data_IF_275495646935
#
_entry.id   IF_275495646935
#
_cell.length_a   1.000
_cell.length_b   1.000
_cell.length_c   1.000
_cell.angle_alpha   90.00
_cell.angle_beta   90.00
_cell.angle_gamma   90.00
#
_symmetry.space_group_name_H-M   'P 1'
#
loop_
_entity.id
_entity.type
_entity.pdbx_description
1 polymer ?
#
# COMPACT_ATOMS: atom_id res chain seq x y z
N UNK A 1 -5.29 13.70 -0.51
CA UNK A 1 -6.69 14.36 -1.54
C UNK A 1 -7.62 13.95 -1.54
N UNK A 2 -8.98 14.63 -1.81
CA UNK A 2 -10.29 14.22 -2.10
C UNK A 2 -10.29 13.33 -3.67
N UNK A 3 -11.41 12.62 -3.95
CA UNK A 3 -11.37 12.34 -4.81
C UNK A 3 -12.73 11.72 -5.13
N UNK A 4 -13.88 12.38 -6.23
CA UNK A 4 -15.13 12.28 -6.99
C UNK A 4 -14.63 10.45 -7.26
N UNK A 5 -15.04 10.10 -6.30
CA UNK A 5 -14.71 8.45 -7.31
C UNK A 5 -16.19 7.40 -6.82
N UNK A 6 -16.64 6.70 -8.31
CA UNK A 6 -16.97 5.49 -7.82
C UNK A 6 -16.73 4.42 -8.45
N UNK A 7 -17.44 3.35 -8.59
CA UNK A 7 -16.92 2.02 -8.62
C UNK A 7 -16.93 1.73 -10.53
N UNK A 8 -17.26 3.11 -11.46
CA UNK A 8 -17.02 3.07 -12.72
C UNK A 8 -15.91 3.83 -12.98
N UNK A 9 -15.44 4.41 -12.10
CA UNK A 9 -13.98 5.56 -11.70
C UNK A 9 -13.93 6.48 -10.81
N UNK A 10 -12.74 7.21 -11.38
CA UNK A 10 -12.28 8.80 -10.75
C UNK A 10 -13.39 9.95 -11.58
N UNK A 11 -13.43 10.33 -11.29
CA UNK A 11 -13.85 12.15 -12.11
C UNK A 11 -13.14 13.40 -12.24
N UNK A 12 -12.78 13.62 -10.34
CA UNK A 12 -12.05 14.52 -10.04
C UNK A 12 -11.19 14.64 -9.07
N UNK A 13 -10.09 14.86 -8.85
CA UNK A 13 -8.94 15.17 -8.08
C UNK A 13 -8.99 16.24 -7.24
N UNK A 14 -9.06 16.49 -6.09
CA UNK A 14 -8.59 17.67 -5.23
C UNK A 14 -7.67 17.47 -4.55
N UNK A 15 -6.67 18.44 -4.47
CA UNK A 15 -5.91 18.28 -3.13
C UNK A 15 -5.62 18.76 -1.88
N UNK A 16 -5.99 18.24 -1.14
CA UNK A 16 -5.83 19.13 0.32
C UNK A 16 -4.88 19.96 0.53
N UNK A 17 -5.10 21.33 0.67
CA UNK A 17 -3.92 22.36 1.06
C UNK A 17 -2.86 21.96 1.88
N UNK A 18 -1.55 21.94 1.61
CA UNK A 18 -0.58 21.12 2.62
C UNK A 18 -0.80 21.80 4.25
N UNK A 19 -1.33 22.96 4.72
CA UNK A 19 -1.14 23.50 5.63
C UNK A 19 -2.09 22.51 6.68
N UNK A 20 -3.27 22.33 5.98
CA UNK A 20 -3.98 20.92 6.35
C UNK A 20 -3.75 19.88 6.95
N UNK A 21 -3.11 19.18 5.94
CA UNK A 21 -2.36 18.10 5.98
C UNK A 21 -1.57 17.98 7.18
N UNK A 22 -0.87 19.10 7.17
CA UNK A 22 -0.21 18.77 8.29
C UNK A 22 -1.29 19.50 9.81
N UNK A 23 -1.70 19.76 9.39
CA UNK A 23 -2.81 19.75 11.08
C UNK A 23 -3.11 18.59 11.40
N UNK A 24 -3.59 18.27 10.67
CA UNK A 24 -4.25 16.77 11.22
C UNK A 24 -3.43 15.44 10.98
N UNK A 25 -1.87 15.64 10.54
CA UNK A 25 -1.22 15.06 11.19
C UNK A 25 -0.76 14.88 12.91
N UNK A 26 -0.71 16.06 12.95
CA UNK A 26 0.09 16.81 13.90
C UNK A 26 -0.98 17.01 15.05
N UNK A 27 -2.52 17.02 14.70
CA UNK A 27 -3.36 16.64 15.79
C UNK A 27 -3.47 15.16 16.40
N UNK A 28 -3.39 14.18 15.70
CA UNK A 28 -3.80 12.90 15.52
C UNK A 28 -2.43 12.23 16.52
N UNK A 29 -1.14 12.99 15.87
CA UNK A 29 0.04 12.53 16.28
C UNK A 29 0.18 13.26 17.87
N UNK A 30 -0.02 14.23 18.34
CA UNK A 30 -0.05 14.92 19.41
C UNK A 30 -0.64 14.43 20.56
N UNK A 31 -2.17 13.38 20.03
CA UNK A 31 -3.14 13.18 21.09
C UNK A 31 -2.70 11.52 21.15
N UNK A 32 -3.34 10.72 20.00
CA UNK A 32 -3.80 9.71 20.01
C UNK A 32 -2.13 8.57 19.71
N UNK A 33 -1.08 9.47 19.21
CA UNK A 33 -0.28 8.52 18.73
C UNK A 33 -0.03 7.27 18.34
N UNK A 34 -0.58 6.67 17.25
CA UNK A 34 -0.69 5.77 16.46
C UNK A 34 0.65 5.09 16.41
N UNK A 35 0.46 4.03 16.37
CA UNK A 35 1.28 2.72 16.66
C UNK A 35 1.51 2.63 15.10
N UNK A 36 1.09 2.68 14.34
CA UNK A 36 1.39 2.49 12.72
C UNK A 36 0.90 3.30 12.19
N UNK A 37 1.45 3.95 10.98
CA UNK A 37 0.73 5.14 10.00
C UNK A 37 0.62 4.13 8.49
N UNK A 38 0.03 4.31 7.72
CA UNK A 38 -0.42 4.13 6.61
C UNK A 38 -0.23 5.30 5.47
N UNK A 39 0.19 5.29 4.50
CA UNK A 39 -0.16 6.46 3.47
C UNK A 39 -0.37 5.55 2.58
N UNK A 40 -1.08 6.05 1.64
CA UNK A 40 -1.93 5.95 0.03
C UNK A 40 -1.25 7.05 -0.74
N UNK A 41 -2.36 7.19 -1.84
CA UNK A 41 -2.00 8.25 -2.74
C UNK A 41 -2.00 9.64 -2.22
N UNK A 42 -0.32 9.72 -2.73
CA UNK A 42 0.31 11.26 -3.07
C UNK A 42 0.34 11.64 -3.67
N UNK A 43 -0.31 13.00 -4.77
CA UNK A 43 -0.11 13.21 -6.01
C UNK A 43 0.68 14.97 -6.48
N UNK A 44 0.99 15.36 -5.08
CA UNK A 44 1.75 16.54 -5.03
C UNK A 44 3.04 16.50 -4.02
N UNK A 45 4.14 17.04 -4.44
CA UNK A 45 5.02 17.11 -4.03
C UNK A 45 5.26 17.87 -2.55
N UNK A 46 4.45 19.06 -2.92
CA UNK A 46 4.32 19.45 -1.10
C UNK A 46 3.59 19.30 -0.52
N UNK A 47 2.72 17.85 -0.55
CA UNK A 47 2.02 16.99 0.26
C UNK A 47 3.46 16.30 0.85
N UNK A 48 4.11 15.72 -0.40
CA UNK A 48 5.24 14.70 0.00
C UNK A 48 6.17 15.77 1.31
N UNK A 49 6.72 16.72 1.07
CA UNK A 49 7.47 17.40 1.77
C UNK A 49 6.87 17.47 3.19
N UNK A 50 5.28 17.78 3.38
CA UNK A 50 4.56 18.00 4.67
C UNK A 50 4.67 16.48 5.63
N UNK A 51 4.28 15.97 4.91
CA UNK A 51 4.51 14.43 5.05
C UNK A 51 5.78 13.94 5.69
N UNK A 52 6.90 13.97 5.12
CA UNK A 52 8.11 13.83 5.24
C UNK A 52 8.57 14.30 6.86
N UNK A 53 8.15 15.76 6.81
CA UNK A 53 8.81 16.80 7.50
C UNK A 53 8.08 16.04 8.64
N UNK A 54 6.74 15.98 9.18
CA UNK A 54 5.74 15.11 10.05
C UNK A 54 6.47 14.02 10.34
N UNK A 55 6.78 13.07 9.63
CA UNK A 55 7.37 11.45 9.99
C UNK A 55 8.64 11.86 10.63
N UNK A 56 9.70 12.92 10.15
CA UNK A 56 10.93 13.20 10.90
C UNK A 56 10.64 13.82 12.24
N UNK A 57 9.63 14.42 12.70
CA UNK A 57 9.14 15.12 13.85
C UNK A 57 8.78 14.30 14.69
N UNK A 58 7.89 13.18 14.23
CA UNK A 58 6.90 11.92 14.67
C UNK A 58 7.86 10.90 15.16
N UNK A 59 8.24 10.40 14.46
CA UNK A 59 9.33 9.23 14.46
C UNK A 59 8.65 7.98 14.70
N UNK A 60 7.50 7.75 13.93
CA UNK A 60 6.25 6.60 14.26
C UNK A 60 7.05 5.15 13.59
N UNK A 61 6.82 4.15 14.98
CA UNK A 61 7.12 2.98 14.82
C UNK A 61 7.49 2.30 13.31
N UNK A 62 5.82 2.30 12.46
CA UNK A 62 6.11 1.23 11.67
C UNK A 62 4.69 2.67 10.67
N UNK A 63 5.91 2.92 9.42
CA UNK A 63 4.93 4.01 8.31
C UNK A 63 4.57 2.67 7.04
N UNK A 64 3.41 2.26 6.25
CA UNK A 64 3.53 1.51 5.42
C UNK A 64 3.19 2.39 3.99
N UNK A 65 4.14 2.46 3.10
CA UNK A 65 3.71 3.56 1.75
C UNK A 65 3.33 2.55 0.83
N UNK A 66 2.01 3.03 0.35
CA UNK A 66 1.69 2.25 -1.07
C UNK A 66 1.34 2.96 -2.00
N UNK A 67 2.60 2.81 -3.03
CA UNK A 67 2.86 3.83 -3.78
C UNK A 67 1.64 4.19 -5.37
N UNK A 68 0.38 4.27 -4.83
CA UNK A 68 -0.28 4.32 -5.78
C UNK A 68 0.16 5.57 -6.97
N UNK A 69 0.28 5.03 -8.39
CA UNK A 69 0.84 5.93 -9.09
C UNK A 69 -0.04 6.19 -10.37
N UNK A 70 -0.36 4.62 -10.56
CA UNK A 70 -1.17 4.96 -11.14
C UNK A 70 -2.54 3.93 -11.23
N UNK A 71 -4.19 4.47 -11.65
CA UNK A 71 -5.37 4.23 -11.53
C UNK A 71 -5.72 2.55 -11.96
N UNK A 72 -6.53 2.14 -11.38
CA UNK A 72 -7.22 0.85 -12.18
C UNK A 72 -7.65 0.79 -13.42
N UNK A 73 -8.04 2.31 -13.77
CA UNK A 73 -8.11 2.51 -15.42
C UNK A 73 -6.41 2.58 -16.39
N UNK A 74 -5.66 2.76 -15.28
CA UNK A 74 -4.39 3.10 -16.35
C UNK A 74 -4.20 4.63 -16.35
N UNK A 75 -4.86 5.54 -15.79
CA UNK A 75 -4.27 7.18 -15.57
C UNK A 75 -3.42 7.10 -14.59
N UNK A 76 -2.56 8.02 -15.27
CA UNK A 76 -0.45 8.00 -14.32
C UNK A 76 -1.86 8.99 -13.18
N UNK A 77 -1.04 8.98 -12.04
CA UNK A 77 -2.09 10.14 -10.92
C UNK A 77 -1.33 10.83 -10.57
N UNK A 78 0.33 11.20 -11.17
CA UNK A 78 1.37 11.18 -10.32
C UNK A 78 1.88 11.75 -11.34
N UNK A 79 2.81 13.31 -11.24
CA UNK A 79 3.55 13.69 -11.86
C UNK A 79 5.23 13.06 -11.65
N UNK A 80 6.07 13.06 -12.85
CA UNK A 80 7.33 12.92 -12.56
C UNK A 80 8.76 13.47 -11.49
N UNK A 81 8.30 15.24 -11.47
CA UNK A 81 8.88 15.39 -10.31
C UNK A 81 8.61 14.98 -8.82
N UNK A 82 6.89 14.30 -8.68
CA UNK A 82 6.47 13.84 -7.23
C UNK A 82 7.27 12.65 -7.15
N UNK A 83 7.30 11.86 -7.79
CA UNK A 83 8.10 10.55 -8.26
C UNK A 83 9.38 10.60 -7.90
N UNK A 84 10.15 11.47 -7.93
CA UNK A 84 11.75 11.75 -7.73
C UNK A 84 11.05 12.15 -6.06
N UNK A 85 10.75 13.45 -5.57
CA UNK A 85 10.05 13.46 -4.38
C UNK A 85 9.81 12.28 -3.19
N UNK A 86 9.06 11.04 -3.67
CA UNK A 86 8.61 10.42 -3.27
C UNK A 86 10.13 9.22 -2.88
N UNK A 87 10.58 9.39 -4.04
CA UNK A 87 12.19 7.90 -3.50
C UNK A 87 13.01 8.85 -2.85
N UNK A 88 13.36 9.99 -3.45
CA UNK A 88 13.90 10.74 -2.43
C UNK A 88 13.80 11.22 -0.33
N UNK A 89 12.40 11.85 -0.89
CA UNK A 89 12.13 12.26 0.84
C UNK A 89 11.19 11.23 1.53
N UNK A 90 10.33 10.37 0.79
CA UNK A 90 9.30 9.85 1.41
C UNK A 90 9.85 8.10 1.60
N UNK A 91 10.51 7.57 0.70
CA UNK A 91 10.50 6.19 1.04
C UNK A 91 12.09 5.88 1.76
N UNK A 92 12.70 6.49 2.38
CA UNK A 92 14.03 6.36 3.11
C UNK A 92 13.04 6.35 4.59
N UNK A 93 11.88 6.83 4.69
CA UNK A 93 11.26 7.27 6.31
C UNK A 93 10.40 6.18 6.45
N UNK A 94 10.68 4.76 5.23
CA UNK A 94 9.11 4.06 5.22
C UNK A 94 9.62 2.50 5.51
N UNK A 95 8.96 1.92 6.79
CA UNK A 95 8.96 0.79 7.08
C UNK A 95 8.77 -0.19 6.06
N UNK A 96 8.19 -0.34 4.84
CA UNK A 96 7.41 -1.25 3.88
C UNK A 96 7.12 0.14 2.80
N UNK A 97 7.22 -0.69 1.76
CA UNK A 97 6.48 0.17 0.26
C UNK A 97 5.76 -1.19 -0.11
N UNK A 98 4.99 -0.81 -1.03
CA UNK A 98 3.86 -2.03 -1.36
C UNK A 98 3.68 -1.68 -2.77
N UNK A 99 4.68 -1.62 -3.83
CA UNK A 99 4.40 -1.31 -5.33
C UNK A 99 3.68 -2.43 -5.78
N UNK A 100 2.72 -2.20 -6.74
CA UNK A 100 2.49 -3.43 -7.82
C UNK A 100 3.11 -3.48 -8.88
N UNK A 101 3.20 -4.58 -9.61
CA UNK A 101 4.04 -4.39 -10.65
C UNK A 101 4.30 -3.53 -11.84
N UNK A 102 3.28 -2.43 -11.97
CA UNK A 102 3.02 -1.37 -12.73
C UNK A 102 3.86 -0.18 -12.22
N UNK A 103 3.62 0.16 -11.23
CA UNK A 103 4.64 0.67 -10.18
C UNK A 103 6.11 0.48 -9.90
N UNK A 104 6.14 -0.86 -9.44
CA UNK A 104 7.68 -1.35 -9.65
C UNK A 104 8.11 -1.03 -10.79
N UNK A 105 7.80 -1.32 -12.12
CA UNK A 105 8.36 -0.67 -13.94
C UNK A 105 8.55 0.74 -13.79
N UNK A 106 7.98 1.67 -13.52
CA UNK A 106 7.88 3.25 -13.09
C UNK A 106 9.14 3.37 -12.32
N UNK A 107 9.21 2.71 -10.96
CA UNK A 107 10.49 2.84 -10.45
C UNK A 107 11.56 2.83 -10.80
N UNK A 108 11.82 1.40 -11.29
CA UNK A 108 13.10 0.59 -11.64
C UNK A 108 13.53 1.46 -12.91
N UNK A 109 12.59 1.73 -13.66
CA UNK A 109 12.62 1.69 -15.09
C UNK A 109 12.49 0.82 -16.60
N UNK A 110 12.19 -0.24 -16.19
CA UNK A 110 12.71 -1.49 -16.83
C UNK A 110 10.93 -2.77 -16.55
N UNK A 111 10.61 -3.47 -17.36
CA UNK A 111 10.05 -4.38 -17.44
C UNK A 111 10.33 -5.40 -16.40
N UNK A 112 8.74 -6.25 -15.79
CA UNK A 112 8.96 -7.13 -14.97
C UNK A 112 7.91 -8.09 -14.82
N UNK A 113 8.15 -9.48 -15.87
CA UNK A 113 7.71 -10.40 -16.36
C UNK A 113 7.91 -11.42 -15.37
N UNK A 114 8.45 -12.11 -14.74
CA UNK A 114 8.45 -13.01 -13.84
C UNK A 114 8.92 -12.76 -12.35
N UNK A 115 9.03 -14.23 -11.94
CA UNK A 115 9.22 -14.20 -10.45
C UNK A 115 10.63 -13.48 -9.83
N UNK A 116 11.32 -14.28 -11.09
CA UNK A 116 12.89 -14.04 -10.59
C UNK A 116 13.28 -12.59 -10.80
N UNK A 117 12.80 -11.99 -12.11
CA UNK A 117 12.89 -9.81 -12.24
C UNK A 117 12.00 -9.34 -11.09
N UNK A 118 10.96 -9.67 -10.36
CA UNK A 118 10.46 -9.38 -9.43
C UNK A 118 11.23 -9.45 -8.36
N UNK A 119 11.67 -10.65 -7.78
CA UNK A 119 13.37 -10.66 -6.56
C UNK A 119 13.98 -9.37 -7.09
N UNK A 120 14.42 -9.33 -8.41
CA UNK A 120 15.77 -8.65 -8.21
C UNK A 120 15.31 -6.75 -8.75
N UNK A 121 13.62 -6.66 -8.95
CA UNK A 121 13.31 -5.76 -8.51
C UNK A 121 13.18 -4.85 -6.97
N UNK A 122 12.67 -6.17 -6.26
CA UNK A 122 12.37 -5.63 -4.99
C UNK A 122 14.13 -5.23 -4.20
N UNK A 123 15.25 -6.11 -4.55
CA UNK A 123 16.09 -5.91 -4.14
C UNK A 123 16.47 -4.41 -4.94
N UNK A 124 16.35 -3.38 -6.13
CA UNK A 124 16.55 -2.48 -6.41
C UNK A 124 15.51 -1.28 -6.05
N UNK A 125 14.76 -1.63 -5.51
CA UNK A 125 13.53 -0.70 -4.72
C UNK A 125 13.83 -0.22 -2.96
N UNK A 126 14.56 -1.26 -2.64
CA UNK A 126 15.49 -1.15 -1.57
C UNK A 126 16.41 -0.09 -1.18
N UNK A 127 17.30 -0.05 -2.66
CA UNK A 127 17.77 1.13 -2.80
C UNK A 127 17.26 3.06 -2.48
N UNK A 128 16.11 2.70 -2.50
CA UNK A 128 15.52 3.78 -2.12
C UNK A 128 15.50 4.14 -0.51
N UNK A 129 16.04 3.22 0.01
CA UNK A 129 15.99 3.35 1.64
C UNK A 129 15.00 3.10 2.56
N UNK A 130 13.97 2.10 1.55
CA UNK A 130 12.76 1.76 2.87
C UNK A 130 13.53 0.31 3.16
N UNK A 131 12.54 0.53 4.09
CA UNK A 131 13.11 -0.97 5.30
C UNK A 131 12.64 -2.59 4.86
N UNK A 132 11.73 -2.38 3.92
CA UNK A 132 11.28 -3.65 3.19
C UNK A 132 10.24 -3.23 1.96
N UNK A 133 10.39 -4.25 1.24
CA UNK A 133 9.85 -4.45 -0.45
C UNK A 133 8.73 -5.52 -0.41
N UNK A 134 7.22 -4.97 -0.48
CA UNK A 134 6.37 -6.00 -0.57
C UNK A 134 5.95 -5.64 -1.77
N UNK A 135 6.44 -6.35 -3.10
CA UNK A 135 5.84 -6.33 -4.92
C UNK A 135 4.83 -6.99 -5.02
N UNK A 136 3.48 -6.52 -5.48
CA UNK A 136 2.92 -7.11 -5.37
C UNK A 136 2.58 -7.85 -6.93
N UNK A 137 2.18 -9.24 -7.61
CA UNK A 137 2.64 -10.12 -8.58
C UNK A 137 1.01 -10.16 -9.04
N UNK A 138 0.06 -9.93 -8.39
CA UNK A 138 -1.05 -10.43 -8.96
C UNK A 138 -1.60 -10.05 -10.40
N UNK A 139 -1.06 -9.31 -11.44
CA UNK A 139 -0.98 -9.06 -12.79
C UNK A 139 -0.09 -9.94 -13.22
N UNK A 140 0.39 -10.95 -13.01
CA UNK A 140 1.33 -12.16 -14.03
C UNK A 140 0.61 -13.09 -14.37
N UNK A 141 1.19 -13.55 -15.78
CA UNK A 141 -0.23 -14.58 -16.12
C UNK A 141 0.76 -16.11 -15.28
N UNK A 142 -0.98 -17.01 -15.67
CA UNK A 142 -0.82 -18.28 -15.71
C UNK A 142 -1.66 -18.61 -13.96
N UNK A 143 -2.42 -17.53 -13.68
CA UNK A 143 -3.44 -18.65 -12.66
C UNK A 143 -3.00 -18.04 -11.22
N UNK A 144 -1.23 -18.40 -11.28
CA UNK A 144 -1.12 -18.27 -10.09
C UNK A 144 -0.19 -16.67 -9.77
N UNK A 145 -0.94 -16.49 -8.53
CA UNK A 145 -0.74 -14.88 -8.10
C UNK A 145 0.77 -14.88 -6.76
N UNK A 146 1.62 -14.47 -6.96
CA UNK A 146 2.79 -14.00 -6.05
C UNK A 146 3.22 -13.14 -5.83
N UNK A 147 3.18 -12.73 -4.44
CA UNK A 147 4.09 -11.43 -4.02
C UNK A 147 5.15 -11.83 -3.75
N UNK A 148 5.95 -10.85 -3.53
CA UNK A 148 7.51 -10.78 -3.35
C UNK A 148 7.56 -10.17 -2.07
N UNK A 149 8.11 -10.68 -0.70
CA UNK A 149 8.88 -9.31 0.32
C UNK A 149 10.55 -9.50 0.58
N UNK A 150 10.87 -8.73 0.22
CA UNK A 150 12.28 -8.33 0.51
C UNK A 150 12.35 -7.29 1.25
N UNK A 151 13.05 -7.91 2.47
CA UNK A 151 13.37 -7.18 3.45
C UNK A 151 14.94 -6.99 3.55
N UNK A 152 15.52 -5.51 3.75
CA UNK A 152 17.01 -4.74 3.99
C UNK A 152 17.70 -5.83 4.83
N UNK A 153 18.73 -6.14 4.38
CA UNK A 153 19.64 -6.59 5.27
C UNK A 153 19.10 -8.64 5.12
N UNK A 154 18.54 -9.35 4.60
CA UNK A 154 17.79 -10.04 4.36
C UNK A 154 18.15 -11.18 2.93
N UNK A 155 19.11 -12.10 2.98
CA UNK A 155 19.82 -12.40 1.54
C UNK A 155 18.67 -13.08 0.58
N UNK A 156 17.30 -13.59 1.00
CA UNK A 156 16.24 -14.79 1.12
C UNK A 156 14.96 -14.38 1.02
N UNK A 157 14.42 -13.20 -0.04
CA UNK A 157 13.22 -13.03 -0.26
C UNK A 157 12.09 -14.22 0.80
N UNK A 158 11.19 -13.12 0.40
CA UNK A 158 9.60 -14.21 1.12
C UNK A 158 8.67 -13.98 -0.01
N UNK A 159 8.05 -15.67 -0.08
CA UNK A 159 7.04 -15.50 -1.60
C UNK A 159 5.89 -15.78 -0.96
N UNK A 160 4.92 -15.33 -1.42
CA UNK A 160 3.44 -15.52 -0.96
C UNK A 160 2.77 -15.95 -2.11
N UNK A 161 2.18 -17.28 -2.03
CA UNK A 161 1.46 -17.23 -3.22
C UNK A 161 -0.10 -17.64 -3.00
N UNK A 162 -0.96 -17.62 -3.68
CA UNK A 162 -2.16 -17.61 -3.91
C UNK A 162 -2.53 -17.56 -5.06
N UNK A 163 -4.11 -18.69 -4.97
CA UNK A 163 -4.57 -19.13 -6.31
C UNK A 163 -5.83 -17.76 -6.47
N UNK A 164 -5.89 -17.05 -7.81
CA UNK A 164 -6.71 -16.36 -8.07
C UNK A 164 -7.82 -16.48 -7.86
N UNK A 165 -8.34 -15.24 -7.28
CA UNK A 165 -10.13 -15.48 -7.24
C UNK A 165 -11.10 -14.40 -8.58
N UNK A 166 -11.35 -15.20 -9.41
CA UNK A 166 -12.26 -14.54 -9.90
C UNK A 166 -13.30 -13.57 -9.01
N UNK A 167 -13.38 -12.43 -9.12
CA UNK A 167 -14.51 -11.82 -9.15
C UNK A 167 -14.14 -10.13 -9.33
N UNK A 168 -15.59 -9.68 -9.83
CA UNK A 168 -15.97 -8.16 -10.20
C UNK A 168 -15.56 -7.40 -9.01
N UNK A 169 -14.83 -7.85 -7.73
CA UNK A 169 -15.15 -6.87 -6.83
C UNK A 169 -14.16 -6.75 -6.19
N UNK A 170 -12.80 -6.09 -6.62
CA UNK A 170 -11.08 -5.95 -6.34
C UNK A 170 -11.11 -4.63 -6.14
N UNK A 171 -11.89 -3.56 -6.03
CA UNK A 171 -11.53 -2.45 -6.26
C UNK A 171 -11.61 -2.20 -4.33
N UNK A 172 -10.37 -1.36 -4.00
CA UNK A 172 -9.30 -1.28 -2.63
C UNK A 172 -8.63 -2.11 -2.15
N UNK A 173 -8.39 -3.43 -3.07
CA UNK A 173 -7.35 -4.50 -2.47
C UNK A 173 -6.12 -3.88 -2.12
N UNK A 174 -5.55 -2.92 -3.43
CA UNK A 174 -4.02 -2.84 -2.37
C UNK A 174 -3.95 -1.96 -1.32
N UNK A 175 -5.31 -0.81 -1.02
CA UNK A 175 -5.48 -0.62 0.02
C UNK A 175 -5.25 -0.87 1.40
N UNK A 176 -6.45 -2.02 1.15
CA UNK A 176 -6.94 -2.67 2.19
C UNK A 176 -5.27 -3.59 2.68
N UNK A 177 -5.06 -4.03 1.57
CA UNK A 177 -3.53 -4.63 1.78
C UNK A 177 -2.79 -4.20 2.47
N UNK A 178 -2.51 -3.14 2.31
CA UNK A 178 -1.17 -2.17 2.99
C UNK A 178 -1.83 -1.75 4.55
N UNK A 179 -3.34 -1.48 4.13
CA UNK A 179 -3.58 -0.80 6.06
C UNK A 179 -3.66 -2.02 6.81
N UNK A 180 -4.48 -3.38 6.18
CA UNK A 180 -4.12 -4.77 7.41
C UNK A 180 -2.89 -5.13 7.42
N UNK A 181 -1.75 -4.90 6.57
CA UNK A 181 -0.55 -4.49 6.94
C UNK A 181 0.25 -3.73 8.18
N UNK A 182 -0.06 -2.55 8.10
CA UNK A 182 -0.26 -1.84 9.09
C UNK A 182 -0.63 -1.66 10.38
N UNK A 183 -1.82 -2.59 10.44
CA UNK A 183 -2.70 -2.73 11.65
C UNK A 183 -1.78 -4.27 12.29
N UNK A 184 -1.66 -4.78 11.78
CA UNK A 184 -0.72 -6.58 12.35
C UNK A 184 0.75 -6.27 12.45
N UNK A 185 1.85 -4.97 11.79
CA UNK A 185 2.70 -4.67 13.06
C UNK A 185 2.41 -4.16 14.02
N UNK A 186 1.54 -2.78 14.38
CA UNK A 186 0.97 -2.67 15.15
C UNK A 186 0.35 -3.47 16.14
N UNK A 187 -0.22 -4.44 16.04
CA UNK A 187 -0.38 -5.44 17.06
C UNK A 187 0.71 -6.47 17.65
N UNK A 188 2.30 -6.05 16.88
CA UNK A 188 3.33 -6.54 17.20
C UNK A 188 3.79 -8.02 16.55
N UNK A 189 2.93 -8.42 15.52
CA UNK A 189 3.38 -8.64 14.47
C UNK A 189 4.91 -8.62 13.75
N UNK A 190 5.68 -9.46 13.41
CA UNK A 190 7.04 -9.56 12.75
C UNK A 190 6.34 -9.52 11.26
N UNK A 191 7.41 -8.59 10.61
CA UNK A 191 6.56 -8.43 9.05
C UNK A 191 6.33 -9.57 8.15
N UNK A 192 6.93 -10.35 8.32
CA UNK A 192 6.73 -11.50 7.03
C UNK A 192 4.91 -12.28 7.98
N UNK A 193 4.66 -12.41 9.10
CA UNK A 193 3.50 -12.59 9.33
C UNK A 193 2.41 -11.63 9.43
N UNK A 194 3.01 -10.07 9.50
CA UNK A 194 2.09 -9.28 9.06
C UNK A 194 1.55 -9.55 8.13
N UNK A 195 2.20 -9.40 6.58
CA UNK A 195 2.32 -9.47 5.14
C UNK A 195 1.32 -11.17 5.12
N UNK A 196 1.72 -12.12 5.91
CA UNK A 196 0.61 -13.19 5.60
C UNK A 196 -0.61 -12.66 6.00
N UNK A 197 -1.20 -12.44 7.01
CA UNK A 197 -2.25 -12.21 7.60
C UNK A 197 -2.90 -11.09 7.02
N UNK A 198 -2.17 -10.35 6.55
CA UNK A 198 -3.15 -9.10 5.94
C UNK A 198 -3.15 -9.90 4.38
N UNK A 199 -2.39 -10.67 3.86
CA UNK A 199 -3.27 -11.53 2.50
C UNK A 199 -4.48 -12.26 2.49
N UNK A 200 -4.14 -12.90 4.14
CA UNK A 200 -5.40 -14.09 4.52
C UNK A 200 -6.62 -13.08 4.44
N UNK A 201 -6.48 -11.72 5.07
CA UNK A 201 -7.63 -10.96 5.50
C UNK A 201 -8.42 -10.32 3.93
N UNK A 202 -7.61 -9.73 3.32
CA UNK A 202 -7.64 -9.46 1.82
C UNK A 202 -8.02 -10.56 1.11
N UNK A 203 -7.67 -11.84 0.88
CA UNK A 203 -8.27 -13.36 0.33
C UNK A 203 -9.43 -13.15 0.53
N UNK A 204 -10.23 -13.32 2.15
CA UNK A 204 -11.42 -13.90 2.37
C UNK A 204 -12.08 -12.58 2.58
N UNK A 205 -12.39 -11.11 2.38
CA UNK A 205 -12.62 -9.82 2.09
C UNK A 205 -13.33 -10.09 0.29
N UNK A 206 -12.06 -10.75 -0.61
CA UNK A 206 -12.71 -10.78 -2.06
C UNK A 206 -13.70 -12.50 -2.05
N UNK A 207 -13.43 -13.49 -1.05
CA UNK A 207 -13.85 -14.09 -1.61
C UNK A 207 -15.44 -14.05 -1.13
N UNK A 208 -15.55 -13.42 0.27
CA UNK A 208 -17.26 -13.22 1.01
C UNK A 208 -17.84 -11.78 0.06
N UNK A 209 -17.42 -11.39 -1.15
CA UNK A 209 -17.57 -10.02 -1.67
C UNK A 209 -18.01 -10.71 -2.99
N UNK A 210 -17.34 -11.77 -3.62
CA UNK A 210 -17.37 -11.84 -4.92
C UNK A 210 -18.81 -12.06 -5.93
N UNK A 211 -19.78 -12.29 -5.19
CA UNK A 211 -21.47 -12.45 -5.74
C UNK A 211 -21.75 -10.71 -5.82
N UNK A 212 -21.70 -10.23 -4.63
CA UNK A 212 -22.15 -9.01 -4.25
C UNK A 212 -22.22 -8.35 -5.46
N UNK A 213 -23.36 -7.37 -6.13
CA UNK A 213 -23.41 -6.73 -6.88
C UNK A 213 -23.34 -4.94 -6.23
N UNK A 214 -22.70 -4.30 -5.93
CA UNK A 214 -22.44 -2.78 -5.72
C UNK A 214 -22.48 -2.31 -7.11
N UNK A 215 -23.16 -1.13 -7.22
CA UNK A 215 -22.42 -0.20 -8.48
C UNK A 215 -22.56 -0.95 -10.03
N UNK A 216 -22.07 -0.33 -11.03
CA UNK A 216 -21.97 -0.76 -12.48
C UNK A 216 -20.58 -1.48 -12.73
N UNK A 217 -19.80 -1.03 -12.29
CA UNK A 217 -17.93 -1.39 -12.30
C UNK A 217 -17.39 -1.83 -10.97
N UNK A 218 -16.15 -2.35 -10.88
CA UNK A 218 -15.58 -2.76 -10.15
C UNK A 218 -15.93 -2.79 -8.29
N UNK A 219 -17.03 -3.42 -7.74
CA UNK A 219 -17.32 -3.47 -6.57
C UNK A 219 -15.75 -3.22 -5.32
N UNK A 220 -16.56 -3.41 -4.17
CA UNK A 220 -15.42 -3.01 -3.22
C UNK A 220 -15.51 -4.63 -2.52
N UNK A 221 -14.46 -5.08 -1.78
CA UNK A 221 -14.13 -6.27 -1.41
C UNK A 221 -15.57 -6.32 -0.08
N UNK A 222 -15.66 -7.03 0.62
CA UNK A 222 -16.55 -7.51 1.94
C UNK A 222 -15.50 -7.56 3.41
N UNK A 223 -15.07 -6.26 3.36
CA UNK A 223 -14.55 -5.98 4.82
C UNK A 223 -14.96 -6.43 6.15
N UNK A 224 -16.13 -6.99 5.79
CA UNK A 224 -17.23 -6.85 7.09
C UNK A 224 -17.39 -9.26 7.14
N UNK A 225 -16.97 -9.66 6.61
CA UNK A 225 -16.44 -11.10 6.11
C UNK A 225 -16.60 -11.70 7.67
N UNK A 226 -15.52 -10.99 8.65
CA UNK A 226 -15.55 -11.58 9.88
C UNK A 226 -15.65 -10.53 11.02
N UNK A 227 -16.12 -10.32 11.81
CA UNK A 227 -15.57 -8.83 12.56
C UNK A 227 -15.00 -9.72 13.93
N UNK A 228 -14.41 -8.75 14.40
CA UNK A 228 -13.65 -9.20 15.57
C UNK A 228 -13.99 -7.93 16.34
N UNK A 229 -13.64 -8.70 18.01
CA UNK A 229 -13.92 -7.68 18.81
C UNK A 229 -12.66 -6.67 18.75
N UNK A 230 -12.51 -5.46 18.94
CA UNK A 230 -11.48 -4.67 19.09
C UNK A 230 -10.50 -4.97 19.86
N UNK A 231 -8.77 -4.94 20.08
CA UNK A 231 -7.97 -5.13 20.82
C UNK A 231 -7.87 -4.11 21.55
N UNK A 232 -8.20 -4.11 22.99
CA UNK A 232 -7.70 -3.12 23.93
C UNK A 232 -6.31 -3.61 24.26
N UNK A 233 -5.24 -2.92 24.47
CA UNK A 233 -4.17 -2.76 25.52
C UNK A 233 -4.26 -2.75 26.74
N UNK A 234 -3.91 -3.38 27.59
CA UNK A 234 -4.02 -3.36 29.23
C UNK A 234 -2.73 -2.86 29.46
N UNK A 235 -2.95 -1.51 30.16
CA UNK A 235 -1.93 -0.96 30.55
C UNK A 235 -1.02 -1.03 31.25
#
# INVERSE_FOLDING_TARGET
AITVQNTTGVRAIHPVPPVFVRGQIEAVMDDIRPDAIKIGMINDIEIVKVISACLHKYRPAYVIFDPVMVSTSGHKLIEDDAIAALTDDLMPLTSLITPNLREAEVLTGHPINNVEEMKSAALELLKFGCKAVLLKGGHLEGGLMCDVLQIAGESTPHLFTSTKIESPNTHGTGCTLSSAIATFLALGYVMPQAVERAKRYVTHGIEAGKDIRIGEGHGPLNHFYHPVPMNIKEE
#
